data_IF_319526042863
#
_entry.id   IF_319526042863
#
_cell.length_a   1.000
_cell.length_b   1.000
_cell.length_c   1.000
_cell.angle_alpha   90.00
_cell.angle_beta   90.00
_cell.angle_gamma   90.00
#
_symmetry.space_group_name_H-M   'P 1'
#
loop_
_entity.id
_entity.type
_entity.pdbx_description
1 polymer ?
#
# COMPACT_ATOMS: atom_id res chain seq x y z
N UNK A 1 21.95 -6.54 7.47
CA UNK A 1 20.73 -7.08 7.63
C UNK A 1 19.90 -7.20 6.85
N UNK A 2 18.83 -8.28 7.00
CA UNK A 2 17.92 -8.51 5.64
C UNK A 2 16.77 -7.74 5.77
N UNK A 3 15.65 -8.00 4.99
CA UNK A 3 14.55 -7.45 4.55
C UNK A 3 13.57 -8.10 6.07
N UNK A 4 13.78 -9.03 6.82
CA UNK A 4 12.91 -9.64 7.69
C UNK A 4 11.01 -9.80 7.39
N UNK A 5 10.90 -10.95 6.59
CA UNK A 5 9.56 -11.57 6.43
C UNK A 5 9.09 -11.76 7.57
N UNK A 6 7.86 -11.08 7.82
CA UNK A 6 7.07 -11.49 9.21
C UNK A 6 5.66 -12.52 8.91
N UNK A 7 4.80 -11.70 8.03
CA UNK A 7 3.26 -12.36 7.96
C UNK A 7 2.98 -12.70 6.66
N UNK A 8 2.36 -13.37 6.64
CA UNK A 8 2.10 -13.52 4.94
C UNK A 8 -0.10 -13.72 4.66
N UNK A 9 -0.23 -13.55 3.85
CA UNK A 9 -1.86 -13.31 4.17
C UNK A 9 -2.29 -13.74 2.44
N UNK A 10 -3.11 -14.75 2.12
CA UNK A 10 -3.50 -15.52 0.84
C UNK A 10 -5.05 -14.75 1.05
N UNK A 11 -5.13 -14.35 -0.60
CA UNK A 11 -6.88 -14.64 -0.71
C UNK A 11 -6.54 -14.87 -2.37
N UNK A 12 -7.83 -14.91 -2.65
CA UNK A 12 -8.58 -15.00 -4.11
C UNK A 12 -8.51 -13.89 -4.56
N UNK A 13 -8.62 -12.91 -5.62
CA UNK A 13 -9.18 -11.91 -6.09
C UNK A 13 -9.79 -12.66 -7.63
N UNK A 14 -10.47 -12.64 -7.72
CA UNK A 14 -11.71 -12.98 -8.74
C UNK A 14 -11.07 -14.53 -9.31
N UNK A 15 -9.84 -14.54 -10.39
CA UNK A 15 -9.56 -15.21 -10.90
C UNK A 15 -7.88 -15.66 -10.63
N UNK A 16 -7.46 -14.86 -9.81
CA UNK A 16 -5.92 -14.51 -9.62
C UNK A 16 -5.88 -14.83 -7.85
N UNK A 17 -4.61 -15.72 -7.72
CA UNK A 17 -4.23 -16.46 -6.13
C UNK A 17 -3.23 -15.55 -5.67
N UNK A 18 -3.81 -14.83 -4.93
CA UNK A 18 -2.53 -13.95 -4.68
C UNK A 18 -1.88 -14.44 -2.95
N UNK A 19 -0.65 -13.58 -2.76
CA UNK A 19 0.11 -13.73 -1.52
C UNK A 19 0.89 -12.56 -1.42
N UNK A 20 0.24 -12.22 -0.06
CA UNK A 20 0.96 -11.02 0.64
C UNK A 20 2.13 -11.31 1.42
N UNK A 21 3.24 -10.41 1.64
CA UNK A 21 4.33 -11.06 2.35
C UNK A 21 4.88 -9.49 3.07
N UNK A 22 4.60 -9.60 4.10
CA UNK A 22 5.12 -8.39 4.69
C UNK A 22 6.05 -7.88 5.28
N UNK A 23 7.42 -7.03 5.01
CA UNK A 23 8.53 -6.68 5.14
C UNK A 23 8.77 -5.92 6.02
N UNK A 24 8.79 -6.35 7.66
CA UNK A 24 9.13 -5.69 8.44
C UNK A 24 10.15 -4.30 8.68
N UNK A 25 10.85 -4.60 8.29
CA UNK A 25 12.31 -3.66 8.25
C UNK A 25 12.23 -2.66 6.86
N UNK A 26 11.19 -3.67 5.84
CA UNK A 26 10.91 -2.62 4.44
C UNK A 26 10.36 -1.85 4.47
N UNK A 27 9.28 -1.71 5.42
CA UNK A 27 7.63 -1.36 5.50
C UNK A 27 7.11 -1.15 4.53
N UNK A 28 6.80 -2.68 3.88
CA UNK A 28 6.07 -2.92 2.73
C UNK A 28 5.24 -4.04 2.86
N UNK A 29 4.09 -4.14 2.07
CA UNK A 29 3.95 -5.71 1.54
C UNK A 29 4.72 -5.87 0.07
N UNK A 30 5.08 -7.06 -0.38
CA UNK A 30 5.08 -7.75 -1.76
C UNK A 30 3.76 -8.33 -1.93
N UNK A 31 3.25 -8.79 -3.32
CA UNK A 31 2.59 -8.83 -3.47
C UNK A 31 2.60 -10.27 -4.65
N UNK A 32 2.66 -11.15 -4.53
CA UNK A 32 2.52 -12.46 -5.86
C UNK A 32 1.38 -12.88 -6.10
N UNK A 33 1.70 -13.39 -7.15
CA UNK A 33 0.86 -14.16 -8.10
C UNK A 33 1.25 -15.35 -7.91
N UNK A 34 0.40 -16.57 -7.19
CA UNK A 34 1.27 -18.00 -7.14
C UNK A 34 -0.02 -19.07 -7.63
N UNK A 35 -0.43 -18.48 -8.62
CA UNK A 35 -1.32 -19.40 -9.33
C UNK A 35 -1.04 -20.55 -9.80
N UNK A 36 0.30 -20.39 -10.62
CA UNK A 36 1.00 -21.34 -11.34
C UNK A 36 2.27 -21.86 -9.85
N UNK A 37 2.00 -23.47 -10.19
CA UNK A 37 2.30 -23.73 -9.10
C UNK A 37 4.21 -23.99 -9.37
N UNK A 38 4.88 -23.78 -7.96
CA UNK A 38 6.35 -23.42 -8.46
C UNK A 38 7.26 -22.64 -9.17
N UNK A 39 6.36 -21.27 -9.42
CA UNK A 39 6.39 -20.19 -10.64
C UNK A 39 5.63 -19.13 -9.86
N UNK A 40 5.97 -18.69 -8.37
CA UNK A 40 5.33 -17.28 -7.84
C UNK A 40 5.92 -15.90 -8.66
N UNK A 41 5.33 -15.39 -9.05
CA UNK A 41 5.65 -13.88 -9.67
C UNK A 41 5.22 -12.50 -8.85
N UNK A 42 6.21 -11.66 -8.77
CA UNK A 42 6.00 -10.89 -7.86
C UNK A 42 5.62 -9.86 -8.87
N UNK A 43 3.92 -9.45 -8.51
CA UNK A 43 3.42 -8.20 -9.24
C UNK A 43 3.01 -6.70 -8.91
N UNK A 44 2.87 -6.34 -7.60
CA UNK A 44 3.56 -5.24 -6.67
C UNK A 44 3.99 -5.70 -5.46
N UNK A 45 4.86 -3.93 -5.16
CA UNK A 45 5.16 -4.11 -3.58
C UNK A 45 4.02 -3.24 -3.06
N UNK A 46 3.13 -2.94 -1.95
CA UNK A 46 2.74 -1.96 -1.73
C UNK A 46 3.18 -0.99 -0.33
N UNK A 47 3.55 0.31 -0.51
CA UNK A 47 3.79 1.00 0.65
C UNK A 47 3.11 0.98 2.16
N UNK A 48 3.93 0.48 3.11
CA UNK A 48 3.01 0.61 4.49
C UNK A 48 3.44 1.40 5.50
N UNK A 49 2.78 1.32 6.80
CA UNK A 49 3.07 2.02 8.04
C UNK A 49 4.78 1.34 8.73
N UNK A 50 5.07 1.14 9.20
CA UNK A 50 6.49 0.41 9.90
C UNK A 50 6.23 0.13 10.63
N UNK A 51 7.02 -1.25 10.58
CA UNK A 51 6.98 -2.59 10.73
C UNK A 51 5.28 -3.03 10.92
N UNK A 52 4.96 -3.28 9.45
CA UNK A 52 3.69 -4.32 9.00
C UNK A 52 4.35 -5.74 9.20
N UNK A 53 2.91 -5.99 10.52
CA UNK A 53 2.99 -7.44 11.10
C UNK A 53 1.50 -8.40 10.85
N UNK A 54 0.49 -7.63 10.57
CA UNK A 54 -0.83 -8.14 10.27
C UNK A 54 -1.63 -8.13 9.24
N UNK A 55 -1.72 -8.89 8.52
CA UNK A 55 -2.27 -8.77 7.53
C UNK A 55 -3.92 -9.56 7.20
N UNK A 56 -4.76 -8.81 6.42
CA UNK A 56 -6.26 -9.70 6.19
C UNK A 56 -6.42 -9.72 5.34
N UNK A 57 -6.77 -10.51 4.05
CA UNK A 57 -7.57 -10.75 2.96
C UNK A 57 -8.91 -10.51 2.85
N UNK A 58 -9.57 -9.61 2.05
CA UNK A 58 -11.19 -9.11 1.91
C UNK A 58 -11.46 -9.54 0.56
N UNK A 59 -11.59 -10.52 -0.06
CA UNK A 59 -11.74 -10.42 -1.77
C UNK A 59 -12.94 -10.31 -1.99
N UNK A 60 -14.10 -10.41 -1.06
CA UNK A 60 -15.33 -9.64 -1.37
C UNK A 60 -15.58 -8.33 -1.81
N UNK A 61 -14.66 -7.83 -1.40
CA UNK A 61 -14.64 -6.23 -1.12
C UNK A 61 -13.61 -5.60 -2.40
N UNK A 62 -12.24 -6.77 -2.86
CA UNK A 62 -11.67 -6.53 -3.45
C UNK A 62 -10.01 -5.86 -2.44
N UNK A 63 -10.06 -5.84 -1.06
CA UNK A 63 -9.52 -5.34 -0.26
C UNK A 63 -8.62 -6.27 0.86
N UNK A 64 -7.61 -5.50 0.76
CA UNK A 64 -6.20 -5.84 1.85
C UNK A 64 -6.50 -4.95 2.94
N UNK A 65 -6.04 -5.21 3.68
CA UNK A 65 -5.91 -4.29 5.20
C UNK A 65 -4.49 -5.08 5.68
N UNK A 66 -3.32 -3.90 5.91
CA UNK A 66 -2.07 -3.83 6.61
C UNK A 66 -2.29 -3.60 8.30
N UNK A 67 -1.83 -4.06 9.22
CA UNK A 67 -1.49 -3.36 9.94
C UNK A 67 -0.37 -3.25 10.25
N UNK A 68 0.21 -1.82 10.53
CA UNK A 68 1.80 -1.23 11.29
C UNK A 68 1.88 -1.01 12.68
N UNK A 69 2.45 -1.97 12.90
CA UNK A 69 2.24 -1.45 14.95
C UNK A 69 2.91 -0.65 15.56
N UNK A 70 4.56 -0.52 14.63
CA UNK A 70 5.10 0.36 15.30
C UNK A 70 4.36 2.23 16.16
N UNK A 71 4.49 2.44 17.09
CA UNK A 71 3.83 3.51 17.52
C UNK A 71 4.85 3.68 18.73
N UNK A 72 5.84 4.94 17.78
CA UNK A 72 6.47 5.90 18.83
C UNK A 72 6.87 7.05 18.63
N UNK A 73 6.25 7.49 19.54
CA UNK A 73 5.96 9.48 19.71
C UNK A 73 7.41 9.85 19.47
N UNK A 74 8.27 9.63 20.02
CA UNK A 74 9.67 10.36 20.04
C UNK A 74 10.08 10.57 18.55
N UNK A 75 9.80 9.30 17.65
CA UNK A 75 10.30 9.26 16.35
C UNK A 75 9.31 10.12 15.62
N UNK A 76 7.75 10.33 16.02
CA UNK A 76 6.87 10.90 15.63
C UNK A 76 6.49 9.74 14.59
N UNK A 77 6.35 8.49 15.31
CA UNK A 77 5.68 7.44 13.90
C UNK A 77 4.07 6.62 14.58
N UNK A 78 3.54 6.52 14.55
CA UNK A 78 2.02 6.39 14.90
C UNK A 78 1.94 4.66 14.10
N UNK A 79 1.18 4.02 15.02
CA UNK A 79 0.54 3.09 14.33
C UNK A 79 -0.36 3.09 13.42
N UNK A 80 -0.24 2.34 12.11
CA UNK A 80 -1.13 2.46 11.66
C UNK A 80 -2.12 1.40 10.42
N UNK A 81 -3.41 1.46 10.50
CA UNK A 81 -3.74 0.82 9.46
C UNK A 81 -3.85 0.90 7.72
N UNK A 82 -3.61 0.55 6.63
CA UNK A 82 -3.68 0.96 5.30
C UNK A 82 -4.41 -0.08 4.50
N UNK A 83 -5.43 0.77 4.05
CA UNK A 83 -6.26 -0.23 3.42
C UNK A 83 -5.77 -0.25 1.76
N UNK A 84 -5.70 -1.29 1.02
CA UNK A 84 -5.64 -1.25 -0.27
C UNK A 84 -6.59 -1.94 -1.03
N UNK A 85 -6.92 -1.60 -2.30
CA UNK A 85 -8.00 -1.86 -3.04
C UNK A 85 -7.51 -2.27 -4.06
N UNK A 86 -8.11 -3.44 -4.70
CA UNK A 86 -7.18 -3.87 -5.98
C UNK A 86 -8.04 -3.41 -7.33
N UNK A 87 -7.40 -2.68 -7.79
CA UNK A 87 -7.75 -2.37 -9.46
C UNK A 87 -7.19 -3.03 -10.56
N UNK A 88 -7.60 -2.39 -11.58
CA UNK A 88 -7.27 -3.23 -13.26
C UNK A 88 -6.52 -2.30 -13.77
N UNK A 89 -5.80 -1.05 -13.05
CA UNK A 89 -5.25 -0.15 -13.58
C UNK A 89 -3.69 -0.03 -13.32
N UNK A 90 -3.12 0.81 -14.17
CA UNK A 90 -1.71 0.67 -13.66
C UNK A 90 -1.55 0.87 -12.32
N UNK A 91 -0.58 0.41 -11.54
CA UNK A 91 -0.36 0.58 -9.93
C UNK A 91 -0.62 2.30 -9.99
N UNK A 92 -1.03 2.61 -9.10
CA UNK A 92 -0.79 4.36 -8.54
C UNK A 92 -0.51 4.03 -7.33
N UNK A 93 0.19 4.84 -6.96
CA UNK A 93 0.92 4.55 -5.33
C UNK A 93 0.34 6.15 -4.62
N UNK A 94 -0.15 6.22 -3.39
CA UNK A 94 -0.37 7.57 -2.92
C UNK A 94 0.88 8.66 -2.74
N UNK A 95 0.62 8.91 -3.73
CA UNK A 95 2.08 10.11 -3.91
C UNK A 95 1.15 11.49 -4.18
N UNK A 96 1.66 12.21 -3.53
CA UNK A 96 1.22 13.87 -3.71
C UNK A 96 2.90 14.44 -4.42
N UNK A 97 1.49 14.61 -6.03
CA UNK A 97 2.82 15.60 -6.43
C UNK A 97 1.83 16.92 -6.71
N UNK A 98 2.76 17.89 -6.89
CA UNK A 98 2.70 19.26 -7.29
C UNK A 98 2.22 19.50 -9.02
N UNK A 99 1.32 20.33 -8.44
CA UNK A 99 1.03 21.00 -10.00
C UNK A 99 2.24 22.12 -10.53
N UNK A 100 1.93 22.26 -11.92
CA UNK A 100 2.98 23.79 -12.02
C UNK A 100 2.15 24.42 -12.38
N UNK A 101 2.61 26.01 -11.50
CA UNK A 101 2.02 27.16 -11.88
C UNK A 101 2.12 27.73 -13.13
N UNK A 102 1.19 28.84 -13.84
CA UNK A 102 1.14 29.24 -15.24
C UNK A 102 2.69 29.72 -15.57
N UNK A 103 3.63 29.91 -14.81
CA UNK A 103 5.01 30.10 -15.33
C UNK A 103 5.66 29.18 -15.64
N UNK A 104 5.23 27.71 -15.28
CA UNK A 104 6.13 26.33 -15.21
C UNK A 104 6.73 25.74 -14.21
N UNK A 105 6.63 26.71 -13.20
CA UNK A 105 7.40 26.28 -11.76
C UNK A 105 6.30 25.13 -11.08
N UNK A 106 7.19 24.21 -9.98
CA UNK A 106 6.03 23.38 -9.36
C UNK A 106 5.17 24.10 -7.96
N UNK A 107 4.60 24.28 -7.45
CA UNK A 107 3.71 24.42 -6.16
C UNK A 107 4.14 24.52 -4.65
N UNK A 108 4.47 24.96 -4.27
CA UNK A 108 5.53 24.60 -3.19
C UNK A 108 4.15 23.92 -2.34
N UNK A 109 4.35 22.74 -0.91
CA UNK A 109 3.80 22.06 -0.53
C UNK A 109 4.40 23.31 0.53
N UNK A 110 3.12 23.35 1.75
CA UNK A 110 3.38 24.23 3.34
C UNK A 110 3.58 23.52 4.15
N UNK A 111 2.85 23.45 5.50
CA UNK A 111 2.05 23.07 6.17
C UNK A 111 1.00 21.88 5.76
N UNK A 112 1.15 20.94 5.33
CA UNK A 112 -0.21 19.75 4.77
C UNK A 112 -0.87 19.22 6.03
N UNK A 113 -1.80 19.11 6.45
CA UNK A 113 -2.66 18.81 7.33
C UNK A 113 -4.24 18.44 6.74
N UNK A 114 -5.13 17.56 7.03
CA UNK A 114 -6.61 16.87 6.80
C UNK A 114 -6.66 16.88 5.28
N UNK A 115 -5.87 16.35 5.13
CA UNK A 115 -5.74 15.76 3.39
C UNK A 115 -7.01 14.43 4.10
N UNK A 116 -8.00 14.40 2.82
CA UNK A 116 -8.93 13.77 2.75
C UNK A 116 -8.67 13.22 1.17
N UNK A 117 -8.97 12.13 0.55
CA UNK A 117 -9.34 11.62 -0.91
C UNK A 117 -10.78 12.39 -0.93
N UNK A 118 -10.75 12.91 -2.83
CA UNK A 118 -11.96 13.54 -3.04
C UNK A 118 -12.77 12.06 -3.41
N UNK A 119 -13.84 12.06 -2.76
CA UNK A 119 -15.13 11.17 -3.34
C UNK A 119 -16.10 11.45 -4.61
N UNK A 120 -15.43 12.35 -5.16
CA UNK A 120 -16.54 12.75 -6.41
C UNK A 120 -15.44 12.96 -7.57
N UNK A 121 -14.93 11.87 -8.31
CA UNK A 121 -14.40 11.81 -9.54
C UNK A 121 -15.57 11.07 -10.17
N UNK A 122 -15.99 12.67 -10.94
CA UNK A 122 -16.81 12.33 -12.31
C UNK A 122 -15.73 12.33 -13.63
N UNK A 123 -16.17 11.74 -14.33
CA UNK A 123 -14.79 11.32 -15.43
C UNK A 123 -15.12 13.39 -16.35
N UNK A 124 -13.49 13.99 -16.14
CA UNK A 124 -13.61 14.70 -17.23
C UNK A 124 -13.81 14.39 -18.91
#
# INVERSE_FOLDING_TARGET
>A
KGNEPENVAFGVYGKDELLFVNSERGSFTAVYDIKEKDEPELIQVLPTGVGPEGSVTIPDRNLLAVAAEVDNRGDKIRSVITIYERAFSSPDYPTMMSEDRDDGTPIPFSALSGLAAETRDLPK
#
